data_IF_399218944510
#
_entry.id   IF_399218944510
#
_cell.length_a   1.000
_cell.length_b   1.000
_cell.length_c   1.000
_cell.angle_alpha   90.00
_cell.angle_beta   90.00
_cell.angle_gamma   90.00
#
_symmetry.space_group_name_H-M   'P 1'
#
loop_
_entity.id
_entity.type
_entity.pdbx_description
1 polymer ?
#
# COMPACT_ATOMS: atom_id res chain seq x y z
N UNK A 1 0.83 -1.41 4.34
CA UNK A 1 2.14 -0.96 4.79
C UNK A 1 2.66 -1.78 5.69
N UNK A 2 4.14 -1.35 6.23
CA UNK A 2 5.16 -1.42 7.69
C UNK A 2 4.45 -0.56 7.94
N UNK A 3 3.91 -0.80 9.61
CA UNK A 3 4.34 0.26 10.30
C UNK A 3 5.78 1.06 10.82
N UNK A 4 5.81 2.68 10.96
CA UNK A 4 6.81 2.93 11.36
C UNK A 4 7.37 2.55 12.86
N UNK A 5 8.57 2.39 12.83
CA UNK A 5 9.22 1.63 14.10
C UNK A 5 8.83 2.86 15.36
N UNK A 6 8.86 3.98 15.00
CA UNK A 6 8.33 4.60 16.61
C UNK A 6 6.93 3.80 17.04
N UNK A 7 5.72 4.04 16.11
CA UNK A 7 4.13 3.62 16.35
C UNK A 7 4.23 2.52 16.93
N UNK A 8 4.85 1.56 16.26
CA UNK A 8 5.06 -0.26 16.76
C UNK A 8 5.75 -0.45 17.86
N UNK A 9 6.86 0.20 18.05
CA UNK A 9 7.59 -0.09 19.71
C UNK A 9 6.55 0.32 20.44
N UNK A 10 5.42 1.27 20.37
CA UNK A 10 4.86 2.27 21.13
C UNK A 10 3.96 0.93 21.33
N UNK A 11 3.41 0.50 20.64
CA UNK A 11 1.92 -0.98 20.47
C UNK A 11 3.06 -1.90 21.39
N UNK A 12 4.16 -2.13 21.16
CA UNK A 12 4.73 -3.16 21.62
C UNK A 12 4.81 -3.36 23.02
N UNK A 13 4.98 -1.47 23.35
CA UNK A 13 5.32 -1.69 24.73
C UNK A 13 3.76 -1.69 25.41
N UNK A 14 2.95 -1.25 25.19
CA UNK A 14 1.33 -1.32 25.45
C UNK A 14 0.82 -2.73 25.40
N UNK A 15 1.51 -3.46 24.49
CA UNK A 15 1.03 -4.83 24.82
C UNK A 15 1.65 -5.50 25.97
N UNK A 16 2.73 -4.97 26.16
CA UNK A 16 3.85 -6.16 26.91
C UNK A 16 3.08 -5.27 28.68
N UNK A 17 2.85 -4.24 28.67
CA UNK A 17 2.18 -3.83 29.63
C UNK A 17 0.96 -4.45 29.97
N UNK A 18 0.13 -4.20 29.09
CA UNK A 18 -1.02 -5.36 29.42
C UNK A 18 -1.07 -6.85 29.62
N UNK A 19 0.02 -7.58 29.30
CA UNK A 19 0.10 -8.91 29.36
C UNK A 19 1.04 -8.92 31.12
N UNK A 20 1.75 -8.12 31.23
CA UNK A 20 1.93 -7.80 32.76
C UNK A 20 1.31 -7.56 33.79
N UNK A 21 0.01 -6.69 33.71
CA UNK A 21 -1.54 -6.70 34.26
C UNK A 21 -2.16 -8.01 34.34
N UNK A 22 -1.93 -8.73 33.00
CA UNK A 22 -2.89 -10.45 33.35
C UNK A 22 -2.48 -10.89 34.19
N UNK A 23 -0.99 -11.09 34.20
CA UNK A 23 0.43 -11.85 34.90
C UNK A 23 -0.19 -11.77 36.43
N UNK A 24 -0.43 -10.58 37.19
CA UNK A 24 -0.57 -10.03 38.23
C UNK A 24 -1.93 -10.74 39.23
N UNK A 25 -1.88 -11.50 39.98
CA UNK A 25 -2.80 -12.09 41.38
C UNK A 25 -3.37 -10.97 41.54
N UNK A 26 -3.02 -9.56 42.01
CA UNK A 26 -3.70 -8.89 42.65
C UNK A 26 -4.27 -7.95 41.29
N UNK A 27 -4.23 -8.37 40.30
CA UNK A 27 -5.09 -7.24 39.33
C UNK A 27 -6.15 -6.59 39.46
N UNK A 28 -7.05 -5.50 39.39
CA UNK A 28 -8.21 -5.07 39.41
C UNK A 28 -9.00 -5.06 38.27
N UNK A 29 -10.35 -4.82 38.22
CA UNK A 29 -11.05 -4.87 36.82
C UNK A 29 -10.04 -3.47 36.43
N UNK A 30 -9.91 -1.98 37.00
CA UNK A 30 -9.40 -0.86 37.27
C UNK A 30 -8.18 -1.02 36.21
N UNK A 31 -7.03 -1.94 36.45
CA UNK A 31 -6.47 -1.89 35.80
C UNK A 31 -6.16 -2.84 34.40
N UNK A 32 -7.35 -3.64 34.74
CA UNK A 32 -7.59 -4.42 33.48
C UNK A 32 -7.95 -3.28 32.25
N UNK A 33 -9.03 -2.36 32.84
CA UNK A 33 -9.76 -1.39 31.49
C UNK A 33 -8.71 -0.43 31.42
N UNK A 34 -7.47 -0.08 32.10
CA UNK A 34 -6.63 1.35 31.41
C UNK A 34 -5.56 0.31 30.78
N UNK A 35 -5.23 -1.10 31.03
CA UNK A 35 -4.50 -1.65 30.19
C UNK A 35 -5.01 -1.73 28.74
N UNK A 36 -6.35 -2.10 28.55
CA UNK A 36 -7.07 -2.19 27.35
C UNK A 36 -7.01 -0.66 26.66
N UNK A 37 -7.45 0.14 27.42
CA UNK A 37 -7.49 1.34 26.69
C UNK A 37 -6.62 1.83 26.25
N UNK A 38 -5.25 1.65 26.70
CA UNK A 38 -3.87 2.44 26.43
C UNK A 38 -3.29 1.15 25.45
N UNK A 39 -3.58 -0.03 25.30
CA UNK A 39 -3.74 -0.81 24.30
C UNK A 39 -4.27 -0.59 22.90
N UNK A 40 -5.69 -0.43 23.28
CA UNK A 40 -6.84 0.54 21.91
C UNK A 40 -6.00 1.58 21.33
N UNK A 41 -5.65 2.64 22.08
CA UNK A 41 -4.91 3.98 21.89
C UNK A 41 -3.84 3.36 21.06
N UNK A 42 -2.84 2.55 21.69
CA UNK A 42 -1.86 2.41 21.11
C UNK A 42 -1.52 1.75 19.45
N UNK A 43 -2.92 1.11 19.53
CA UNK A 43 -3.26 0.28 17.95
C UNK A 43 -3.89 1.36 17.34
N UNK A 44 -4.53 2.25 17.69
CA UNK A 44 -5.20 3.58 16.57
C UNK A 44 -4.48 4.63 16.34
N UNK A 45 -3.21 4.62 17.48
CA UNK A 45 -2.03 5.35 16.98
C UNK A 45 -1.05 4.81 16.16
N UNK A 46 -1.10 3.69 15.73
CA UNK A 46 -0.16 2.59 14.24
C UNK A 46 -0.26 3.65 13.37
N UNK A 47 1.19 3.93 12.56
CA UNK A 47 1.76 4.89 11.29
C UNK A 47 1.64 4.00 10.76
N UNK A 48 1.58 3.81 9.37
CA UNK A 48 2.08 3.24 8.31
C UNK A 48 3.59 3.95 8.04
N UNK A 49 4.72 3.25 8.00
CA UNK A 49 5.88 4.05 6.88
C UNK A 49 5.56 4.98 6.17
N UNK A 50 5.95 5.77 5.24
CA UNK A 50 5.95 6.82 4.44
C UNK A 50 6.02 5.77 3.27
N UNK A 51 4.82 5.68 2.36
CA UNK A 51 5.22 4.79 1.12
C UNK A 51 6.03 5.73 0.55
N UNK A 52 7.36 5.09 0.20
CA UNK A 52 8.06 5.80 -1.29
C UNK A 52 7.18 5.39 -2.35
N UNK A 53 6.25 6.15 -2.85
CA UNK A 53 5.36 6.31 -3.90
C UNK A 53 6.35 6.81 -4.61
N UNK A 54 7.32 6.71 -5.52
CA UNK A 54 8.20 7.37 -6.51
C UNK A 54 6.86 6.98 -7.43
N UNK A 55 6.02 8.17 -7.48
CA UNK A 55 5.04 8.04 -8.60
C UNK A 55 6.01 8.27 -9.90
N UNK A 56 5.90 7.01 -10.37
CA UNK A 56 6.84 6.70 -11.63
C UNK A 56 5.94 7.79 -12.73
N UNK A 57 6.58 9.00 -13.21
CA UNK A 57 6.03 9.79 -14.31
C UNK A 57 5.84 9.19 -15.10
N UNK A 58 4.62 9.06 -15.65
CA UNK A 58 4.41 8.10 -16.82
C UNK A 58 3.51 8.76 -17.83
N UNK A 59 3.29 10.28 -17.47
CA UNK A 59 3.51 10.99 -18.48
C UNK A 59 3.80 11.28 -20.17
N UNK A 60 4.81 10.60 -20.07
CA UNK A 60 5.24 10.59 -21.80
C UNK A 60 4.61 8.83 -22.00
N UNK A 61 4.44 7.69 -21.12
CA UNK A 61 4.04 6.70 -21.78
C UNK A 61 2.42 7.16 -22.38
N UNK A 62 1.58 7.90 -20.93
CA UNK A 62 -0.07 8.17 -21.42
C UNK A 62 0.15 8.79 -22.80
N UNK A 63 1.19 9.88 -23.22
CA UNK A 63 0.79 10.23 -24.24
C UNK A 63 0.73 9.38 -25.33
N UNK A 64 1.94 8.53 -25.90
CA UNK A 64 1.82 7.99 -26.64
C UNK A 64 1.04 6.97 -26.46
N UNK A 65 0.59 6.21 -25.70
CA UNK A 65 -0.86 5.63 -25.93
C UNK A 65 -2.04 6.35 -26.69
N UNK A 66 -2.00 7.02 -25.81
CA UNK A 66 -3.34 8.13 -26.58
C UNK A 66 -3.19 8.27 -27.87
N UNK A 67 -1.57 8.48 -28.05
CA UNK A 67 -1.64 9.04 -29.88
C UNK A 67 -1.91 7.44 -30.46
N UNK A 68 -1.94 6.60 -29.85
CA UNK A 68 -1.81 5.40 -30.79
C UNK A 68 -2.48 4.34 -30.51
N UNK A 69 -3.68 4.66 -29.60
CA UNK A 69 -4.57 3.46 -28.99
C UNK A 69 -5.56 3.26 -30.18
N UNK A 70 -5.81 4.69 -30.98
CA UNK A 70 -7.16 4.53 -32.08
C UNK A 70 -6.43 4.63 -33.69
N UNK A 71 -5.32 3.59 -33.48
CA UNK A 71 -4.73 3.67 -34.87
C UNK A 71 -5.55 2.59 -35.18
N UNK A 72 -5.44 2.56 -36.77
CA UNK A 72 -6.32 1.14 -37.70
C UNK A 72 -4.87 0.83 -38.08
N UNK A 73 -5.10 -0.64 -39.43
CA UNK A 73 -4.17 -1.51 -39.68
C UNK A 73 -3.54 -0.96 -40.82
N UNK A 74 -4.82 -0.23 -41.22
CA UNK A 74 -4.32 0.34 -42.82
C UNK A 74 -3.37 -0.59 -43.67
N UNK A 75 -2.33 -0.04 -44.16
CA UNK A 75 -1.58 -1.06 -45.03
C UNK A 75 -0.25 -1.69 -44.28
N UNK A 76 -0.67 -1.70 -43.32
CA UNK A 76 0.44 -2.70 -42.29
C UNK A 76 -0.01 -4.72 -42.36
N UNK A 77 1.68 -5.22 -42.21
CA UNK A 77 1.50 -6.25 -42.40
C UNK A 77 0.77 -6.83 -41.23
N UNK A 78 0.28 -8.28 -41.13
CA UNK A 78 -0.36 -8.71 -39.91
C UNK A 78 0.91 -8.75 -38.56
N UNK A 79 1.81 -9.25 -39.25
CA UNK A 79 3.32 -9.53 -38.05
C UNK A 79 3.42 -8.04 -37.42
N UNK A 80 3.56 -6.69 -38.69
CA UNK A 80 3.71 -5.67 -37.65
C UNK A 80 3.12 -5.17 -36.80
N UNK A 81 1.34 -5.04 -37.33
CA UNK A 81 0.60 -4.73 -36.74
C UNK A 81 -0.12 -5.47 -35.19
N UNK A 82 0.39 -6.26 -35.43
CA UNK A 82 0.19 -7.49 -34.18
C UNK A 82 1.46 -7.29 -33.56
N UNK A 83 2.71 -6.92 -33.65
CA UNK A 83 3.64 -6.21 -32.91
C UNK A 83 3.79 -5.13 -32.10
N UNK A 84 2.43 -3.93 -33.01
CA UNK A 84 2.10 -3.07 -32.74
C UNK A 84 1.35 -3.16 -31.22
N UNK A 85 -0.44 -4.29 -31.56
CA UNK A 85 -0.78 -3.98 -30.69
C UNK A 85 -0.42 -4.63 -29.41
N UNK A 86 0.66 -5.57 -29.46
CA UNK A 86 1.44 -6.59 -28.40
C UNK A 86 2.03 -4.91 -27.41
N UNK A 87 2.38 -4.45 -27.98
CA UNK A 87 3.36 -3.03 -27.38
C UNK A 87 2.34 -2.34 -26.67
N UNK A 88 1.41 -1.64 -27.36
CA UNK A 88 0.51 -1.03 -27.08
C UNK A 88 -0.56 -1.62 -25.62
N UNK A 89 -0.97 -2.69 -26.00
CA UNK A 89 -1.32 -3.77 -24.67
C UNK A 89 -0.61 -4.15 -23.64
N UNK A 90 0.74 -3.66 -23.60
CA UNK A 90 2.09 -3.79 -22.52
C UNK A 90 2.06 -2.26 -21.73
N UNK A 91 1.91 -1.41 -23.15
CA UNK A 91 1.49 0.08 -22.41
C UNK A 91 0.16 0.04 -21.38
N UNK A 92 -0.82 -0.05 -21.83
CA UNK A 92 -2.24 -0.30 -21.00
C UNK A 92 -1.97 -0.77 -20.02
N UNK A 93 -1.82 -1.98 -19.79
CA UNK A 93 -1.47 -2.57 -18.56
C UNK A 93 -0.33 -2.14 -18.40
N UNK A 94 0.42 -1.50 -17.88
CA UNK A 94 1.78 -0.39 -17.22
C UNK A 94 0.84 0.43 -16.35
N UNK A 95 -0.44 1.31 -17.59
CA UNK A 95 -1.24 2.65 -17.12
C UNK A 95 -2.29 1.75 -16.04
N UNK A 96 -2.60 0.91 -16.27
CA UNK A 96 -3.81 0.21 -15.44
C UNK A 96 -3.02 -0.61 -13.93
N UNK A 97 -1.96 -0.16 -13.41
CA UNK A 97 -1.58 -0.93 -12.25
C UNK A 97 -1.58 -0.22 -11.07
N UNK A 98 -1.67 1.57 -11.80
CA UNK A 98 -1.27 2.37 -10.39
C UNK A 98 -2.67 3.14 -9.80
N UNK A 99 -3.38 2.39 -10.08
CA UNK A 99 -5.15 2.72 -9.65
C UNK A 99 -5.14 1.54 -8.02
#
# INVERSE_FOLDING_TARGET
GTFTDETWNTFLQSLNKAKNILDRDDATQLDINNALSNLQTSINNLKDKPQNIVKVDKSNLIAIYNLNKDKVKGTFTDETWNTFLQSLNKAKNILDRDD
#
